data_IF_816969646728
#
_entry.id   IF_816969646728
#
_cell.length_a   1.000
_cell.length_b   1.000
_cell.length_c   1.000
_cell.angle_alpha   90.00
_cell.angle_beta   90.00
_cell.angle_gamma   90.00
#
_symmetry.space_group_name_H-M   'P 1'
#
loop_
_entity.id
_entity.type
_entity.pdbx_description
1 polymer ?
#
# COMPACT_ATOMS: atom_id res chain seq x y z
N UNK A 1 11.59 8.12 -39.72
CA UNK A 1 10.57 9.31 -39.12
C UNK A 1 8.89 9.44 -38.91
N UNK A 2 8.20 9.85 -38.57
CA UNK A 2 6.78 10.41 -38.73
C UNK A 2 6.54 11.36 -39.20
N UNK A 3 6.08 11.26 -40.10
CA UNK A 3 5.67 12.52 -40.74
C UNK A 3 4.17 13.10 -40.28
N UNK A 4 3.95 14.14 -39.68
CA UNK A 4 2.47 14.49 -39.83
C UNK A 4 1.80 15.55 -41.02
N UNK A 5 0.79 14.86 -41.58
CA UNK A 5 0.72 15.83 -42.65
C UNK A 5 -0.82 17.06 -42.20
N UNK A 6 -1.05 17.27 -40.73
CA UNK A 6 -2.00 18.10 -40.54
C UNK A 6 -1.00 19.36 -40.44
N UNK A 7 0.54 19.13 -39.32
CA UNK A 7 1.08 20.28 -38.97
C UNK A 7 2.29 20.45 -39.70
N UNK A 8 2.59 19.09 -40.59
CA UNK A 8 4.11 19.56 -41.69
C UNK A 8 5.12 19.43 -40.64
N UNK A 9 5.07 18.56 -39.61
CA UNK A 9 6.46 18.74 -38.96
C UNK A 9 6.70 16.92 -38.66
N UNK A 10 8.00 17.04 -38.96
CA UNK A 10 8.84 15.34 -38.87
C UNK A 10 9.17 15.28 -37.09
N UNK A 11 8.47 14.37 -36.87
CA UNK A 11 8.68 13.54 -35.53
C UNK A 11 9.76 12.72 -35.13
N UNK A 12 10.45 12.46 -34.30
CA UNK A 12 11.40 11.76 -33.72
C UNK A 12 10.73 10.99 -32.44
N UNK A 13 10.74 9.46 -32.52
CA UNK A 13 10.65 8.73 -31.47
C UNK A 13 9.01 8.07 -32.04
N UNK A 14 8.27 7.48 -31.17
CA UNK A 14 7.48 6.66 -31.20
C UNK A 14 6.54 7.07 -30.60
N UNK A 15 5.61 7.85 -31.23
CA UNK A 15 4.52 8.83 -30.75
C UNK A 15 3.03 8.20 -31.84
N UNK A 16 2.10 7.77 -30.68
CA UNK A 16 0.62 7.79 -31.60
C UNK A 16 0.20 8.51 -31.56
N UNK A 17 0.35 9.99 -31.17
CA UNK A 17 -0.26 11.29 -31.65
C UNK A 17 0.75 12.29 -31.91
N UNK A 18 -0.02 13.24 -32.54
CA UNK A 18 1.56 14.54 -32.50
C UNK A 18 1.34 14.69 -31.52
N UNK A 19 2.17 15.65 -31.02
CA UNK A 19 2.49 16.65 -29.11
C UNK A 19 2.21 18.25 -30.08
N UNK A 20 2.07 18.68 -31.12
CA UNK A 20 1.84 19.80 -31.33
C UNK A 20 0.30 19.85 -31.73
N UNK A 21 -0.28 18.70 -32.66
CA UNK A 21 -1.75 19.37 -33.27
C UNK A 21 -2.54 17.92 -32.59
N UNK A 22 -1.93 17.35 -31.72
CA UNK A 22 -2.98 16.03 -30.97
C UNK A 22 -3.39 14.95 -32.22
N UNK A 23 -3.08 15.17 -33.83
CA UNK A 23 -3.50 14.16 -35.36
C UNK A 23 -2.75 12.59 -34.44
N UNK A 24 -3.66 11.55 -34.66
CA UNK A 24 -3.48 10.11 -35.37
C UNK A 24 -2.32 10.78 -35.95
N UNK A 25 -1.12 10.07 -35.75
CA UNK A 25 -0.41 9.42 -36.69
C UNK A 25 -0.41 8.25 -37.40
N UNK A 26 -0.67 7.81 -38.63
CA UNK A 26 -0.75 7.14 -39.40
C UNK A 26 0.55 5.86 -39.07
N UNK A 27 0.71 4.87 -38.97
CA UNK A 27 1.38 3.84 -38.91
C UNK A 27 2.20 3.48 -40.13
N UNK A 28 3.39 4.51 -40.70
CA UNK A 28 4.58 4.16 -41.53
C UNK A 28 5.33 2.87 -41.45
N UNK A 29 5.63 2.35 -42.59
CA UNK A 29 6.29 1.15 -42.71
C UNK A 29 7.89 1.45 -42.93
N UNK A 30 8.60 2.28 -42.00
CA UNK A 30 9.80 2.44 -41.69
C UNK A 30 10.46 1.98 -40.58
N UNK A 31 12.15 2.08 -40.04
CA UNK A 31 12.31 1.24 -39.49
C UNK A 31 12.38 2.83 -38.33
N UNK A 32 12.05 2.03 -36.77
CA UNK A 32 11.50 3.14 -35.96
C UNK A 32 12.45 3.45 -35.12
N UNK A 33 13.14 4.75 -35.51
CA UNK A 33 14.62 5.49 -34.76
C UNK A 33 14.11 5.44 -33.17
N UNK A 34 14.73 5.24 -32.51
CA UNK A 34 15.26 5.26 -31.27
C UNK A 34 14.81 6.63 -30.52
N UNK A 35 13.75 6.23 -29.46
CA UNK A 35 13.17 7.74 -28.52
C UNK A 35 14.24 8.54 -28.18
N UNK A 36 14.40 9.63 -28.61
CA UNK A 36 15.39 10.94 -28.08
C UNK A 36 15.68 11.30 -26.96
N UNK A 37 14.48 10.59 -25.84
CA UNK A 37 14.29 10.67 -24.73
C UNK A 37 15.05 9.19 -23.85
N UNK A 38 15.90 9.57 -23.26
CA UNK A 38 16.32 8.14 -22.58
C UNK A 38 15.54 8.02 -21.58
N UNK A 39 15.10 6.43 -21.41
CA UNK A 39 13.88 6.11 -20.08
C UNK A 39 15.24 6.34 -18.87
N UNK A 40 14.69 7.46 -18.68
CA UNK A 40 15.74 7.42 -16.98
C UNK A 40 15.32 6.44 -16.13
N UNK A 41 16.04 5.22 -16.07
CA UNK A 41 15.48 4.45 -14.57
C UNK A 41 15.81 4.84 -13.65
N UNK A 42 14.53 4.81 -12.78
CA UNK A 42 14.49 5.23 -11.49
C UNK A 42 15.43 4.36 -10.46
N UNK A 43 16.85 4.87 -10.86
CA UNK A 43 17.71 4.36 -9.83
C UNK A 43 17.58 4.43 -7.74
N UNK A 44 17.17 3.46 -7.58
CA UNK A 44 16.77 2.80 -6.25
C UNK A 44 18.05 2.55 -6.44
N UNK A 45 19.02 2.67 -5.18
CA UNK A 45 20.06 1.99 -4.56
C UNK A 45 20.12 1.38 -3.61
N UNK A 46 19.66 -0.32 -3.60
CA UNK A 46 19.36 -0.87 -2.36
C UNK A 46 20.07 -1.03 -1.46
N UNK A 47 21.47 -0.74 -1.97
CA UNK A 47 22.83 -1.18 -0.97
C UNK A 47 22.61 -0.17 -0.21
N UNK A 48 22.16 1.11 -0.38
CA UNK A 48 21.80 2.27 0.61
C UNK A 48 20.86 2.33 1.32
N UNK A 49 19.76 1.74 0.94
CA UNK A 49 18.90 1.17 1.89
C UNK A 49 18.90 0.68 2.43
N UNK A 50 19.67 -0.56 2.62
CA UNK A 50 19.89 -2.22 3.32
C UNK A 50 21.12 -1.48 4.49
N UNK A 51 21.80 0.00 4.12
CA UNK A 51 22.91 0.02 4.72
C UNK A 51 22.46 0.96 5.68
N UNK A 52 21.42 2.04 6.11
CA UNK A 52 20.78 2.71 6.46
C UNK A 52 19.69 2.07 7.61
N UNK A 53 18.90 0.77 6.82
CA UNK A 53 17.94 -0.10 7.71
C UNK A 53 19.04 -1.11 9.00
N UNK A 54 19.84 -1.42 8.26
CA UNK A 54 20.51 -2.42 9.46
C UNK A 54 20.88 -1.08 10.42
N UNK A 55 21.81 -0.09 10.01
CA UNK A 55 22.28 0.91 11.26
C UNK A 55 21.13 1.05 12.04
N UNK A 56 19.83 1.79 11.38
CA UNK A 56 18.36 2.50 12.38
C UNK A 56 18.28 1.34 13.15
N UNK A 57 18.50 0.33 12.68
CA UNK A 57 17.78 -1.47 13.41
C UNK A 57 18.81 -1.44 15.10
N UNK A 58 20.02 -1.30 14.23
CA UNK A 58 21.15 -1.08 15.28
C UNK A 58 21.13 -0.20 16.44
N UNK A 59 20.94 1.07 16.11
CA UNK A 59 20.68 2.45 16.96
C UNK A 59 19.57 1.98 17.99
N UNK A 60 18.36 1.52 17.64
CA UNK A 60 17.38 1.37 17.88
C UNK A 60 17.26 0.00 18.96
N UNK A 61 18.01 -0.72 18.25
CA UNK A 61 18.20 -1.96 19.73
C UNK A 61 19.16 -1.50 20.60
N UNK A 62 19.82 -0.54 20.36
CA UNK A 62 20.88 0.11 21.84
C UNK A 62 20.09 0.60 22.06
N UNK A 63 19.18 1.37 21.72
CA UNK A 63 18.33 2.48 22.45
C UNK A 63 17.37 1.72 23.56
N UNK A 64 16.94 0.53 23.12
CA UNK A 64 15.91 0.23 23.87
C UNK A 64 16.36 -0.33 25.38
N UNK A 65 17.70 -1.28 24.67
CA UNK A 65 18.74 -1.83 25.73
C UNK A 65 19.22 -0.92 26.93
N UNK A 66 19.38 0.39 26.23
CA UNK A 66 19.36 1.36 27.64
C UNK A 66 18.95 2.13 28.35
N UNK A 67 17.72 2.22 27.76
CA UNK A 67 16.21 2.66 28.39
C UNK A 67 16.14 1.12 29.58
N UNK A 68 15.41 0.57 28.78
CA UNK A 68 15.71 -0.75 29.98
C UNK A 68 16.40 -1.04 31.26
N UNK A 69 17.32 -0.74 30.67
CA UNK A 69 18.62 -0.86 31.62
C UNK A 69 18.60 0.17 32.71
N UNK A 70 18.25 1.34 32.03
CA UNK A 70 18.39 2.74 33.11
C UNK A 70 16.78 2.36 34.28
N UNK A 71 15.91 2.75 33.38
CA UNK A 71 14.61 2.84 33.82
C UNK A 71 13.84 1.38 34.53
N UNK A 72 14.41 0.50 34.02
CA UNK A 72 13.44 -0.94 34.44
C UNK A 72 14.39 -2.15 35.19
N UNK A 73 15.89 -2.06 35.31
CA UNK A 73 16.72 -2.74 35.55
C UNK A 73 16.48 -4.45 35.43
N UNK A 74 15.27 -4.96 34.58
CA UNK A 74 14.61 -5.82 34.24
C UNK A 74 14.48 -6.18 32.43
N UNK A 75 15.05 -7.31 32.43
CA UNK A 75 14.47 -7.23 30.74
C UNK A 75 13.87 -8.27 30.25
N UNK A 76 12.55 -7.49 31.13
CA UNK A 76 11.24 -8.39 30.24
C UNK A 76 10.60 -7.84 28.87
N UNK A 77 11.33 -6.49 28.48
CA UNK A 77 10.32 -6.04 27.71
C UNK A 77 11.08 -5.97 26.27
N UNK A 78 12.06 -7.06 26.37
CA UNK A 78 13.13 -7.25 24.69
C UNK A 78 12.21 -7.76 23.65
N UNK A 79 10.89 -8.41 24.41
CA UNK A 79 9.73 -8.70 23.26
C UNK A 79 9.79 -7.90 22.52
N UNK A 80 9.51 -6.69 23.18
CA UNK A 80 8.22 -5.59 22.53
C UNK A 80 9.72 -4.97 21.59
N UNK A 81 10.98 -4.61 21.50
CA UNK A 81 12.19 -4.44 21.55
C UNK A 81 12.07 -5.03 19.79
N UNK A 82 12.12 -6.77 20.14
CA UNK A 82 12.02 -7.60 18.69
C UNK A 82 10.51 -7.64 17.79
N UNK A 83 9.80 -7.21 18.74
CA UNK A 83 8.21 -6.75 17.90
C UNK A 83 8.29 -5.56 16.75
N UNK A 84 8.58 -4.51 17.46
CA UNK A 84 9.16 -3.21 16.64
C UNK A 84 10.26 -3.66 15.36
N UNK A 85 11.14 -4.02 15.79
CA UNK A 85 12.65 -4.25 14.85
C UNK A 85 11.92 -5.36 13.59
N UNK A 86 11.33 -6.41 13.96
CA UNK A 86 10.45 -7.13 12.79
C UNK A 86 9.54 -6.38 12.11
N UNK A 87 8.23 -5.66 13.11
CA UNK A 87 7.30 -4.59 12.00
C UNK A 87 8.59 -3.61 11.00
N UNK A 88 9.31 -3.25 11.57
CA UNK A 88 10.01 -1.80 10.67
C UNK A 88 10.36 -2.53 9.71
N UNK A 89 10.99 -4.29 9.65
CA UNK A 89 11.83 -4.70 8.37
C UNK A 89 10.95 -5.32 7.55
N UNK A 90 9.80 -5.91 7.98
CA UNK A 90 8.41 -6.52 7.42
C UNK A 90 7.85 -4.93 6.55
N UNK A 91 7.75 -4.10 7.10
CA UNK A 91 7.27 -2.92 6.28
C UNK A 91 8.28 -2.65 5.52
N UNK A 92 9.65 -2.37 5.14
CA UNK A 92 10.35 -1.86 4.66
C UNK A 92 10.42 -2.73 3.64
N UNK A 93 10.73 -4.32 3.94
CA UNK A 93 10.38 -4.71 2.83
C UNK A 93 9.69 -4.95 1.99
N UNK A 94 8.15 -4.85 2.73
CA UNK A 94 6.84 -4.99 1.41
C UNK A 94 7.66 -3.43 0.85
N UNK A 95 7.57 -2.44 1.97
CA UNK A 95 7.80 -1.18 0.43
C UNK A 95 8.67 -1.09 -0.81
N UNK A 96 9.57 -1.68 -0.55
CA UNK A 96 10.90 -2.33 -1.40
C UNK A 96 10.49 -3.08 -2.74
N UNK A 97 9.71 -4.09 -2.17
CA UNK A 97 9.09 -5.19 -3.40
C UNK A 97 7.84 -4.77 -3.86
N UNK A 98 7.10 -4.39 -3.40
CA UNK A 98 6.09 -3.48 -3.58
C UNK A 98 5.50 -1.95 -4.62
N UNK A 99 6.79 -1.47 -4.54
CA UNK A 99 7.12 0.06 -5.50
C UNK A 99 6.67 0.46 -6.60
N UNK A 100 6.39 -0.78 -7.16
CA UNK A 100 5.58 -0.29 -9.02
C UNK A 100 4.23 0.16 -8.73
N UNK A 101 3.42 -0.72 -7.50
CA UNK A 101 2.14 -0.36 -7.72
C UNK A 101 2.00 -0.05 -5.84
N UNK A 102 1.71 1.51 -5.23
CA UNK A 102 1.64 1.87 -4.18
C UNK A 102 0.49 1.62 -3.59
N UNK A 103 -0.80 1.77 -4.60
CA UNK A 103 -1.79 0.84 -3.50
C UNK A 103 -2.01 -0.62 -3.39
N UNK A 104 -1.35 -1.49 -3.60
CA UNK A 104 -1.11 -2.70 -3.85
C UNK A 104 0.09 -3.17 -2.48
N UNK A 105 0.81 -1.86 -2.89
CA UNK A 105 1.65 -1.93 -1.64
C UNK A 105 1.53 -1.59 -0.16
N UNK A 106 0.10 -0.64 -0.15
CA UNK A 106 -0.25 -0.37 1.13
C UNK A 106 -0.96 -1.51 1.76
N UNK A 107 -1.92 -2.21 0.91
CA UNK A 107 -2.74 -3.02 1.12
C UNK A 107 -2.20 -4.52 1.90
N UNK A 108 -0.89 -5.04 1.15
CA UNK A 108 -0.14 -5.75 1.68
C UNK A 108 0.49 -5.57 2.97
N UNK A 109 1.15 -4.38 3.09
CA UNK A 109 1.83 -3.43 4.22
C UNK A 109 1.29 -3.69 5.37
N UNK A 110 -0.03 -3.59 5.61
CA UNK A 110 -1.51 -3.22 6.63
C UNK A 110 -1.87 -4.96 6.64
N UNK A 111 -2.16 -5.68 5.64
CA UNK A 111 -2.41 -7.33 5.85
C UNK A 111 -0.99 -7.51 6.86
N UNK A 112 -0.22 -7.49 5.83
CA UNK A 112 1.04 -8.30 6.89
C UNK A 112 1.33 -7.65 8.42
N UNK A 113 0.86 -6.16 8.52
CA UNK A 113 1.28 -5.64 9.77
C UNK A 113 0.02 -6.52 11.04
N UNK A 114 -1.12 -6.52 9.97
CA UNK A 114 -2.34 -6.80 10.87
C UNK A 114 -2.03 -8.41 11.68
N UNK A 115 -1.81 -9.20 10.36
CA UNK A 115 -1.55 -10.47 10.94
C UNK A 115 -0.08 -10.93 11.82
N UNK A 116 0.92 -9.79 11.63
CA UNK A 116 1.61 -9.74 12.48
C UNK A 116 1.56 -9.80 14.26
N UNK A 117 0.00 -8.35 13.99
CA UNK A 117 0.15 -7.83 15.56
C UNK A 117 -0.52 -8.91 16.61
N UNK A 118 -1.64 -10.07 15.33
CA UNK A 118 -1.89 -11.13 16.01
C UNK A 118 -1.73 -12.35 16.19
N UNK A 119 -0.21 -12.85 15.58
CA UNK A 119 0.57 -13.92 15.70
C UNK A 119 1.38 -13.46 16.99
N UNK A 120 1.78 -12.31 16.93
CA UNK A 120 2.42 -11.73 18.41
C UNK A 120 1.62 -11.84 19.33
N UNK A 121 0.43 -10.97 19.41
CA UNK A 121 -0.51 -11.31 20.53
C UNK A 121 -0.93 -12.48 20.87
N UNK A 122 -0.90 -13.87 20.11
CA UNK A 122 -1.10 -15.37 20.65
C UNK A 122 0.18 -16.25 20.93
N UNK A 123 1.41 -15.24 20.78
CA UNK A 123 2.68 -15.26 21.52
C UNK A 123 2.61 -15.08 22.83
N UNK A 124 2.44 -14.26 23.17
CA UNK A 124 2.02 -12.97 24.58
C UNK A 124 1.11 -13.58 25.14
N UNK A 125 0.51 -14.82 24.92
CA UNK A 125 -0.47 -15.38 25.68
C UNK A 125 -1.89 -14.92 25.39
N UNK A 126 -2.19 -14.06 24.61
CA UNK A 126 -3.22 -13.45 24.08
C UNK A 126 -4.34 -12.75 24.90
N UNK A 127 -3.30 -11.29 24.85
CA UNK A 127 -4.10 -10.15 25.83
C UNK A 127 -5.18 -9.66 25.38
N UNK A 128 -5.72 -9.38 24.04
CA UNK A 128 -6.63 -9.26 23.53
C UNK A 128 -6.35 -7.83 22.84
N UNK A 129 -5.16 -7.26 23.13
CA UNK A 129 -4.87 -5.63 22.74
C UNK A 129 -4.08 -5.90 21.08
N UNK A 130 -4.32 -6.46 20.14
CA UNK A 130 -4.58 -6.23 18.82
C UNK A 130 -5.44 -6.91 18.24
N UNK A 131 -6.58 -7.43 18.32
CA UNK A 131 -8.16 -7.42 18.03
C UNK A 131 -8.51 -5.73 18.86
N UNK A 132 -8.20 -5.57 20.01
CA UNK A 132 -9.26 -4.55 20.43
C UNK A 132 -8.73 -3.14 20.13
N UNK A 133 -7.29 -3.19 20.27
CA UNK A 133 -6.40 -1.62 19.38
C UNK A 133 -5.95 -2.05 17.88
N UNK A 134 -4.73 -2.61 17.81
CA UNK A 134 -4.09 -2.61 17.10
C UNK A 134 -4.09 -2.91 15.57
N UNK A 135 -5.26 -3.66 15.29
CA UNK A 135 -5.80 -4.48 14.42
C UNK A 135 -6.86 -2.91 13.70
N UNK A 136 -8.08 -2.66 14.28
CA UNK A 136 -8.84 -1.24 14.31
C UNK A 136 -8.37 0.10 13.84
N UNK A 137 -6.81 0.35 14.05
CA UNK A 137 -6.28 1.59 14.30
C UNK A 137 -5.68 1.34 12.47
N UNK A 138 -4.64 0.09 12.30
CA UNK A 138 -4.29 -0.23 11.27
C UNK A 138 -5.35 0.03 10.05
N UNK A 139 -6.75 -1.07 10.23
CA UNK A 139 -7.93 -0.89 9.36
C UNK A 139 -8.31 0.62 8.96
N UNK A 140 -8.38 1.22 9.90
CA UNK A 140 -8.42 2.58 9.62
C UNK A 140 -7.23 3.55 8.92
N UNK A 141 -6.37 3.57 9.33
CA UNK A 141 -4.95 4.04 8.19
C UNK A 141 -5.12 3.62 7.02
N UNK A 142 -5.25 2.50 6.96
CA UNK A 142 -5.54 1.79 5.53
C UNK A 142 -6.88 2.60 4.61
N UNK A 143 -7.90 2.64 5.06
CA UNK A 143 -8.67 3.87 3.98
C UNK A 143 -7.89 4.69 3.76
N UNK A 144 -7.59 5.21 5.20
CA UNK A 144 -7.51 7.02 5.20
C UNK A 144 -6.11 7.13 3.90
N UNK A 145 -4.97 6.21 3.96
CA UNK A 145 -3.76 6.24 3.38
C UNK A 145 -4.14 5.77 1.79
N UNK A 146 -5.08 4.65 1.23
CA UNK A 146 -5.67 4.72 0.26
C UNK A 146 -6.38 5.88 -0.10
N UNK A 147 -7.17 6.51 0.23
CA UNK A 147 -7.05 7.61 0.15
C UNK A 147 -6.50 9.21 -0.49
N UNK A 148 -5.64 9.17 0.54
CA UNK A 148 -4.64 10.16 0.10
C UNK A 148 -3.79 9.44 -1.42
N UNK A 149 -3.38 7.97 -1.38
CA UNK A 149 -2.76 7.77 -2.72
C UNK A 149 -3.49 8.32 -3.68
N UNK A 150 -4.54 7.90 -3.82
CA UNK A 150 -5.44 7.92 -5.13
C UNK A 150 -5.84 9.70 -5.06
N UNK A 151 -5.88 10.67 -4.81
CA UNK A 151 -5.62 12.18 -4.59
C UNK A 151 -4.59 12.65 -5.11
N UNK A 152 -2.98 11.82 -4.42
CA UNK A 152 -1.79 12.56 -4.60
C UNK A 152 -1.22 11.98 -6.27
N UNK A 153 -1.65 10.53 -6.03
CA UNK A 153 -1.14 10.11 -7.89
C UNK A 153 -1.67 10.24 -8.72
N UNK A 154 -3.12 10.49 -8.96
CA UNK A 154 -4.38 10.33 -9.87
C UNK A 154 -4.30 9.13 -10.24
N UNK A 155 -4.47 8.27 -9.43
CA UNK A 155 -4.63 6.69 -10.01
C UNK A 155 -6.01 6.77 -10.99
N UNK A 156 -5.59 6.12 -11.40
CA UNK A 156 -6.87 5.72 -12.97
C UNK A 156 -7.80 4.63 -11.58
N UNK A 157 -9.12 4.99 -12.34
CA UNK A 157 -10.29 4.64 -11.45
C UNK A 157 -10.58 2.78 -11.48
N UNK A 158 -9.74 2.42 -12.33
CA UNK A 158 -9.90 0.86 -12.52
C UNK A 158 -9.10 0.36 -11.95
N UNK A 159 -7.80 1.20 -11.22
CA UNK A 159 -6.73 0.65 -10.51
C UNK A 159 -6.88 0.88 -9.45
N UNK A 160 -7.18 1.47 -8.91
CA UNK A 160 -8.06 2.34 -7.34
C UNK A 160 -8.86 1.14 -6.86
N UNK A 161 -9.92 1.25 -7.54
CA UNK A 161 -11.28 0.90 -6.94
C UNK A 161 -11.46 -0.85 -6.30
N UNK A 162 -10.59 -1.72 -6.74
CA UNK A 162 -10.33 -2.95 -6.45
C UNK A 162 -10.06 -2.94 -5.45
N UNK A 163 -8.59 -2.09 -4.81
CA UNK A 163 -7.98 -2.11 -3.73
C UNK A 163 -8.73 -1.10 -2.65
N UNK A 164 -9.38 -0.11 -3.01
CA UNK A 164 -10.16 0.65 -1.74
C UNK A 164 -11.77 -0.45 -1.79
N UNK A 165 -11.72 -1.10 -2.50
CA UNK A 165 -12.85 -2.37 -2.18
C UNK A 165 -12.43 -3.77 -1.19
N UNK A 166 -10.98 -3.93 -1.44
CA UNK A 166 -10.55 -4.98 -0.63
C UNK A 166 -9.87 -4.22 0.67
N UNK A 167 -9.64 -3.13 0.91
CA UNK A 167 -9.07 -2.42 1.78
C UNK A 167 -10.67 -2.36 2.81
N UNK A 168 -11.79 -2.08 2.28
CA UNK A 168 -13.20 -1.87 2.87
C UNK A 168 -13.85 -3.02 3.30
N UNK A 169 -13.26 -4.68 2.63
CA UNK A 169 -14.05 -6.02 3.28
C UNK A 169 -12.82 -5.69 4.88
N UNK A 170 -11.32 -6.19 4.13
CA UNK A 170 -10.66 -5.71 5.27
C UNK A 170 -10.39 -4.85 6.85
N UNK A 171 -11.29 -3.83 6.40
CA UNK A 171 -11.70 -2.80 7.34
C UNK A 171 -13.26 -3.40 8.29
N UNK A 172 -13.76 -3.83 7.56
CA UNK A 172 -14.89 -5.03 8.08
C UNK A 172 -14.69 -6.00 8.87
N UNK A 173 -13.15 -6.68 9.00
CA UNK A 173 -12.83 -7.70 9.57
C UNK A 173 -13.02 -7.35 11.34
N UNK A 174 -12.58 -6.23 11.84
CA UNK A 174 -12.76 -6.10 13.35
C UNK A 174 -14.46 -6.04 13.99
N UNK A 175 -15.49 -5.70 12.48
CA UNK A 175 -17.03 -6.57 13.18
C UNK A 175 -17.10 -7.89 13.75
N UNK A 176 -15.97 -8.88 13.25
CA UNK A 176 -15.95 -10.38 13.02
C UNK A 176 -15.51 -10.34 14.90
N UNK A 177 -14.22 -9.78 15.41
CA UNK A 177 -13.90 -10.05 16.16
C UNK A 177 -14.41 -9.27 17.52
N UNK A 178 -16.02 -8.14 16.63
CA UNK A 178 -16.95 -7.41 18.07
C UNK A 178 -17.83 -8.81 18.16
N UNK A 179 -18.39 -9.53 17.35
CA UNK A 179 -19.17 -10.36 17.71
C UNK A 179 -18.74 -11.84 18.52
N UNK A 180 -17.03 -11.76 18.61
CA UNK A 180 -16.67 -12.98 18.95
C UNK A 180 -16.34 -12.70 20.72
N UNK A 181 -16.64 -11.97 20.59
CA UNK A 181 -15.94 -11.02 22.09
C UNK A 181 -14.97 -11.22 22.35
N UNK A 182 -13.95 -10.78 21.44
CA UNK A 182 -12.65 -10.79 21.72
C UNK A 182 -11.93 -9.38 21.73
N UNK A 183 -12.75 -8.60 21.88
CA UNK A 183 -12.65 -7.21 22.22
C UNK A 183 -13.17 -6.27 23.14
N UNK A 184 -11.64 -6.38 24.17
CA UNK A 184 -12.00 -5.51 25.25
C UNK A 184 -12.66 -4.21 25.57
N UNK A 185 -12.35 -3.14 24.48
CA UNK A 185 -13.18 -1.89 24.57
C UNK A 185 -13.93 -1.75 23.00
N UNK A 186 -14.94 -1.55 22.84
CA UNK A 186 -15.35 -1.66 21.58
C UNK A 186 -14.96 -0.50 20.71
N UNK A 187 -14.97 0.75 21.30
CA UNK A 187 -14.70 2.32 20.67
C UNK A 187 -13.79 2.12 19.49
N UNK A 188 -12.44 1.71 19.37
CA UNK A 188 -11.40 1.48 18.36
C UNK A 188 -12.57 0.73 17.12
N UNK A 189 -13.12 -0.54 17.92
CA UNK A 189 -13.12 -1.52 16.92
C UNK A 189 -14.91 -0.65 15.78
N UNK A 190 -15.46 -0.16 16.42
CA UNK A 190 -16.51 0.50 15.91
C UNK A 190 -16.30 1.46 15.13
N UNK A 191 -15.25 2.25 15.22
CA UNK A 191 -15.11 3.62 14.73
C UNK A 191 -14.30 3.15 13.12
N UNK A 192 -13.88 2.04 12.77
CA UNK A 192 -12.73 1.16 11.89
C UNK A 192 -14.43 0.53 11.26
N UNK A 193 -15.25 -0.21 11.58
CA UNK A 193 -16.34 -0.65 10.93
C UNK A 193 -17.22 0.40 10.25
N UNK A 194 -17.15 1.58 11.00
CA UNK A 194 -17.99 2.74 10.41
C UNK A 194 -17.53 3.12 9.05
N UNK A 195 -16.20 3.38 9.35
CA UNK A 195 -15.32 4.15 7.91
C UNK A 195 -15.45 3.26 6.95
N UNK A 196 -15.39 1.87 7.18
CA UNK A 196 -15.08 0.82 6.20
C UNK A 196 -16.66 0.92 5.38
N UNK A 197 -17.44 0.94 6.41
CA UNK A 197 -18.75 1.10 6.01
C UNK A 197 -19.31 1.61 4.59
N UNK A 198 -19.12 3.01 5.70
CA UNK A 198 -19.31 4.56 5.03
C UNK A 198 -18.52 4.28 3.15
N UNK A 199 -17.07 3.71 3.55
CA UNK A 199 -16.18 3.92 2.33
C UNK A 199 -16.79 2.68 1.46
N UNK A 200 -17.21 1.58 1.54
CA UNK A 200 -17.70 0.62 0.55
C UNK A 200 -19.49 1.06 0.15
N UNK A 201 -19.72 1.44 1.33
CA UNK A 201 -21.08 2.82 0.31
C UNK A 201 -21.09 3.58 -0.46
N UNK A 202 -20.14 4.39 -0.77
CA UNK A 202 -19.61 5.30 -1.66
C UNK A 202 -19.10 4.56 -2.81
N UNK A 203 -18.29 3.70 -2.65
CA UNK A 203 -17.82 2.90 -3.91
C UNK A 203 -18.91 2.08 -4.48
N UNK A 204 -19.83 1.76 -3.69
CA UNK A 204 -21.61 1.09 -4.04
C UNK A 204 -21.97 2.18 -5.40
N UNK A 205 -22.31 2.99 -4.85
CA UNK A 205 -23.27 4.09 -5.16
C UNK A 205 -22.41 4.48 -6.81
N UNK A 206 -20.80 4.89 -6.27
CA UNK A 206 -20.34 5.75 -7.43
C UNK A 206 -19.40 4.69 -8.37
N UNK A 207 -18.83 3.84 -7.92
CA UNK A 207 -18.29 2.96 -8.98
C UNK A 207 -18.62 1.20 -8.93
N UNK A 208 -19.57 1.06 -8.86
CA UNK A 208 -20.21 -0.51 -8.65
C UNK A 208 -20.09 -1.09 -9.82
N UNK A 209 -20.21 -0.07 -11.35
CA UNK A 209 -20.44 -0.71 -12.55
C UNK A 209 -19.16 -1.12 -12.75
N UNK A 210 -17.78 -0.27 -12.75
CA UNK A 210 -16.66 -0.49 -12.48
C UNK A 210 -16.48 -2.05 -11.76
N UNK A 211 -16.62 -2.06 -10.91
CA UNK A 211 -16.31 -3.51 -10.19
C UNK A 211 -16.66 -4.67 -11.00
N UNK A 212 -17.95 -4.85 -11.16
CA UNK A 212 -18.02 -5.63 -11.75
C UNK A 212 -17.84 -6.24 -13.33
N UNK A 213 -17.35 -4.88 -14.37
CA UNK A 213 -17.05 -5.04 -15.31
C UNK A 213 -15.23 -5.66 -15.20
N UNK A 214 -15.02 -5.31 -13.92
CA UNK A 214 -13.41 -5.54 -13.77
C UNK A 214 -13.30 -7.30 -13.10
N UNK A 215 -14.36 -7.48 -12.07
CA UNK A 215 -14.53 -8.86 -11.91
C UNK A 215 -14.78 -9.81 -13.09
N UNK A 216 -15.59 -9.46 -14.15
CA UNK A 216 -16.57 -9.93 -14.87
C UNK A 216 -14.65 -10.37 -15.55
N UNK A 217 -14.53 -9.68 -16.30
CA UNK A 217 -12.96 -9.76 -17.25
C UNK A 217 -11.63 -10.61 -16.04
N UNK A 218 -11.60 -11.02 -14.86
CA UNK A 218 -10.90 -11.78 -13.72
C UNK A 218 -11.45 -12.61 -13.81
N UNK A 219 -12.67 -12.93 -13.68
CA UNK A 219 -13.42 -14.16 -13.76
C UNK A 219 -13.25 -15.34 -15.17
N UNK A 220 -13.24 -14.61 -15.62
CA UNK A 220 -13.42 -15.30 -17.38
C UNK A 220 -11.95 -16.24 -18.08
N UNK A 221 -11.02 -16.15 -17.00
CA UNK A 221 -10.14 -16.81 -16.91
C UNK A 221 -9.99 -18.01 -16.35
#
# INVERSE_FOLDING_TARGET
MRHCQHCNATIKGDWEQCPLCRTTLEEAADPVLPDPYPKIPLRFNKEIVWKYLTLISFVLIIAFLLIELIWIGRMENVQLALFGIMSMWLSVLILIRKRRNIAKGIVYLIVSLSLLCIYLDYLSGWSGWSTTYAVPIICSFAIVSLYIAVRLVNLGVRDYVLYLLTAALLGLLPALFLTLDWVTTPLPASLSVMMSAVTLVIILLYHGGEIWRELEKRMHV
#
